data_IF_650190361504
#
_entry.id   IF_650190361504
#
_cell.length_a   1.000
_cell.length_b   1.000
_cell.length_c   1.000
_cell.angle_alpha   90.00
_cell.angle_beta   90.00
_cell.angle_gamma   90.00
#
_symmetry.space_group_name_H-M   'P 1'
#
loop_
_entity.id
_entity.type
_entity.pdbx_description
1 polymer ?
#
# COMPACT_ATOMS: atom_id res chain seq x y z
N UNK A 1 7.00 -8.81 9.81
CA UNK A 1 7.10 -9.31 11.03
C UNK A 1 6.44 -7.86 11.56
N UNK A 2 6.51 -6.42 11.13
CA UNK A 2 5.98 -5.23 11.56
C UNK A 2 4.66 -4.88 11.43
N UNK A 3 4.40 -5.54 9.75
CA UNK A 3 3.04 -5.53 9.34
C UNK A 3 2.23 -6.08 9.91
N UNK A 4 2.77 -7.91 10.66
CA UNK A 4 2.19 -8.56 11.65
C UNK A 4 1.63 -7.96 12.69
N UNK A 5 2.94 -7.14 13.52
CA UNK A 5 2.28 -6.83 14.91
C UNK A 5 1.73 -5.34 14.93
N UNK A 6 1.63 -5.01 13.69
CA UNK A 6 1.22 -3.25 13.79
C UNK A 6 -1.05 -3.62 13.27
N UNK A 7 -1.17 -4.78 12.32
CA UNK A 7 -2.59 -5.03 12.23
C UNK A 7 -2.54 -5.80 13.39
N UNK A 8 -2.20 -6.84 13.88
CA UNK A 8 -2.20 -7.08 15.52
C UNK A 8 -2.47 -6.37 16.41
N UNK A 9 -1.86 -5.21 16.72
CA UNK A 9 -2.54 -4.11 17.64
C UNK A 9 -3.74 -3.42 17.15
N UNK A 10 -4.08 -2.94 16.26
CA UNK A 10 -5.25 -2.41 15.45
C UNK A 10 -6.54 -2.89 15.62
N UNK A 11 -6.24 -4.66 15.03
CA UNK A 11 -6.95 -5.48 15.44
C UNK A 11 -7.77 -5.58 16.98
N UNK A 12 -6.50 -5.78 17.53
CA UNK A 12 -7.06 -5.72 19.10
C UNK A 12 -7.27 -4.69 19.46
N UNK A 13 -7.07 -3.45 19.72
CA UNK A 13 -7.67 -1.93 19.67
C UNK A 13 -9.15 -1.81 19.23
N UNK A 14 -9.40 -2.83 17.87
CA UNK A 14 -11.06 -2.45 17.87
C UNK A 14 -11.98 -3.57 18.07
N UNK A 15 -11.31 -4.29 19.38
CA UNK A 15 -12.53 -5.36 19.70
C UNK A 15 -12.18 -6.82 18.87
N UNK A 16 -11.33 -6.92 18.03
CA UNK A 16 -11.41 -8.57 17.53
C UNK A 16 -10.48 -8.84 18.29
N UNK A 17 -10.08 -9.94 17.98
CA UNK A 17 -9.55 -11.16 18.49
C UNK A 17 -8.64 -12.05 16.95
N UNK A 18 -6.83 -12.21 17.71
CA UNK A 18 -6.24 -12.52 16.98
C UNK A 18 -5.69 -14.10 17.01
N UNK A 19 -6.40 -15.16 16.38
CA UNK A 19 -6.82 -16.66 16.35
C UNK A 19 -5.33 -17.19 15.96
N UNK A 20 -4.74 -16.81 15.36
CA UNK A 20 -3.01 -17.25 15.44
C UNK A 20 -2.27 -16.64 14.38
N UNK A 21 -0.85 -17.12 14.36
CA UNK A 21 -0.10 -16.33 13.43
C UNK A 21 0.95 -17.47 13.27
N UNK A 22 1.18 -17.12 12.26
CA UNK A 22 2.18 -18.25 11.34
C UNK A 22 3.10 -17.08 10.60
N UNK A 23 4.34 -17.66 10.70
CA UNK A 23 6.02 -17.01 9.96
C UNK A 23 6.21 -18.36 8.72
N UNK A 24 6.45 -17.88 7.51
CA UNK A 24 6.85 -18.88 6.37
C UNK A 24 8.64 -18.05 5.85
N UNK A 25 9.38 -18.74 5.31
CA UNK A 25 10.63 -18.23 4.77
C UNK A 25 9.88 -16.94 3.41
N UNK A 26 10.73 -16.19 3.48
CA UNK A 26 10.76 -14.87 2.72
C UNK A 26 12.35 -14.25 1.95
N UNK A 27 12.10 -14.27 0.78
CA UNK A 27 11.51 -14.57 0.15
C UNK A 27 11.52 -15.97 -0.53
N UNK A 28 10.40 -16.63 -1.24
CA UNK A 28 10.62 -17.72 -2.17
C UNK A 28 9.92 -19.18 -1.49
N UNK A 29 8.67 -18.74 -0.66
CA UNK A 29 8.37 -19.86 -0.13
C UNK A 29 7.21 -19.93 -1.36
N UNK A 30 7.14 -20.93 -2.16
CA UNK A 30 6.25 -21.56 -2.97
C UNK A 30 4.55 -22.06 -2.55
N UNK A 31 4.61 -23.21 -1.27
CA UNK A 31 3.77 -24.13 -0.88
C UNK A 31 3.21 -23.29 0.17
N UNK A 32 1.81 -22.93 0.28
CA UNK A 32 1.38 -22.43 1.39
C UNK A 32 0.01 -23.25 1.80
N UNK A 33 0.05 -24.64 1.13
CA UNK A 33 -1.29 -25.55 1.77
C UNK A 33 -1.20 -25.40 3.28
N UNK A 34 -0.22 -26.14 3.59
CA UNK A 34 -0.09 -26.17 5.48
C UNK A 34 -0.67 -25.11 6.24
N UNK A 35 -0.12 -24.05 5.74
CA UNK A 35 -0.41 -22.80 6.50
C UNK A 35 -2.22 -22.23 5.98
N UNK A 36 -2.12 -22.50 4.80
CA UNK A 36 -4.04 -22.05 4.82
C UNK A 36 -4.83 -23.00 5.38
N UNK A 37 -4.52 -24.11 5.44
CA UNK A 37 -5.29 -25.14 5.70
C UNK A 37 -5.10 -24.86 7.58
N UNK A 38 -4.14 -24.66 8.18
CA UNK A 38 -4.13 -24.63 9.68
C UNK A 38 -5.15 -23.23 9.53
N UNK A 39 -4.76 -21.91 9.06
CA UNK A 39 -5.42 -20.84 8.95
C UNK A 39 -7.18 -20.98 9.30
N UNK A 40 -7.76 -22.01 7.72
CA UNK A 40 -8.77 -21.91 7.95
C UNK A 40 -9.18 -23.13 8.78
N UNK A 41 -8.46 -23.80 9.90
CA UNK A 41 -9.13 -24.72 10.96
C UNK A 41 -9.10 -24.07 12.10
N UNK A 42 -8.70 -22.83 12.12
CA UNK A 42 -8.74 -21.47 13.38
C UNK A 42 -10.23 -21.49 13.07
N UNK A 43 -10.56 -20.91 12.23
CA UNK A 43 -12.20 -20.86 12.05
C UNK A 43 -12.44 -19.20 11.81
N UNK A 44 -10.67 -18.83 11.69
CA UNK A 44 -10.75 -17.00 11.36
C UNK A 44 -11.62 -16.46 10.41
N UNK A 45 -12.25 -15.43 10.57
CA UNK A 45 -12.92 -14.71 9.56
C UNK A 45 -12.54 -14.19 8.48
N UNK A 46 -11.49 -13.77 9.06
CA UNK A 46 -10.36 -13.32 8.02
C UNK A 46 -8.53 -13.39 8.17
N UNK A 47 -8.55 -14.29 7.06
CA UNK A 47 -6.83 -14.18 6.98
C UNK A 47 -5.91 -12.52 6.34
N UNK A 48 -4.87 -12.66 7.09
CA UNK A 48 -4.28 -11.43 6.64
C UNK A 48 -3.28 -11.64 5.97
N UNK A 49 -2.97 -11.33 5.20
CA UNK A 49 -1.33 -11.92 4.30
C UNK A 49 -0.41 -10.59 4.79
N UNK A 50 0.60 -11.13 5.36
CA UNK A 50 1.90 -9.76 5.63
C UNK A 50 3.61 -10.11 4.76
N UNK A 51 2.70 -11.06 3.70
CA UNK A 51 3.81 -10.96 2.89
C UNK A 51 3.60 -9.88 1.70
N UNK A 52 4.79 -10.52 0.09
CA UNK A 52 4.28 -9.14 -0.71
C UNK A 52 4.93 -10.22 -1.71
N UNK A 53 4.59 -9.46 -2.91
CA UNK A 53 4.95 -10.09 -4.48
C UNK A 53 4.68 -11.53 -4.58
N UNK A 54 5.28 -12.35 -5.32
CA UNK A 54 5.48 -13.40 -5.74
C UNK A 54 5.05 -14.14 -4.35
N UNK A 55 4.55 -14.09 -3.05
CA UNK A 55 4.66 -15.31 -1.85
C UNK A 55 3.23 -14.86 -1.92
N UNK A 56 2.70 -13.36 -1.91
CA UNK A 56 1.43 -13.03 -1.78
C UNK A 56 0.37 -13.64 -2.71
N UNK A 57 0.65 -13.53 -4.21
CA UNK A 57 -0.18 -14.10 -5.07
C UNK A 57 0.30 -15.48 -5.16
N UNK A 58 0.84 -16.65 -4.79
CA UNK A 58 1.15 -17.64 -4.35
C UNK A 58 -0.02 -18.01 -3.22
N UNK A 59 -0.03 -17.60 -2.08
CA UNK A 59 -0.96 -17.48 -1.01
C UNK A 59 -2.75 -17.04 -1.57
N UNK A 60 -2.72 -16.10 -1.91
CA UNK A 60 -3.76 -15.97 -2.74
C UNK A 60 -4.31 -16.67 -4.00
N UNK A 61 -3.64 -17.25 -4.76
CA UNK A 61 -3.99 -18.53 -5.61
C UNK A 61 -4.50 -20.08 -5.12
N UNK A 62 -3.69 -20.43 -4.08
CA UNK A 62 -4.00 -21.38 -3.14
C UNK A 62 -5.14 -21.20 -2.50
N UNK A 63 -4.87 -19.96 -1.64
CA UNK A 63 -6.42 -20.13 -0.96
C UNK A 63 -8.01 -20.08 -1.77
N UNK A 64 -7.56 -19.62 -3.52
CA UNK A 64 -8.73 -19.58 -4.00
C UNK A 64 -8.99 -21.52 -4.31
N UNK A 65 -7.92 -21.60 -4.85
CA UNK A 65 -7.56 -23.07 -5.03
C UNK A 65 -8.44 -23.90 -3.83
N UNK A 66 -8.16 -23.99 -2.89
CA UNK A 66 -9.03 -24.24 -1.51
C UNK A 66 -10.42 -23.59 -1.28
N UNK A 67 -11.42 -23.12 -2.04
CA UNK A 67 -12.24 -22.66 -1.94
C UNK A 67 -12.24 -21.24 -0.49
N UNK A 68 -11.80 -20.95 -0.04
CA UNK A 68 -11.38 -20.26 1.44
C UNK A 68 -12.56 -19.16 1.70
N UNK A 69 -12.57 -18.17 0.09
CA UNK A 69 -13.29 -17.17 -0.01
C UNK A 69 -14.90 -17.47 -0.20
N UNK A 70 -15.20 -18.78 -0.60
CA UNK A 70 -16.47 -19.82 -1.07
C UNK A 70 -16.78 -19.99 0.59
N UNK A 71 -16.39 -20.21 1.48
CA UNK A 71 -16.15 -20.86 2.83
C UNK A 71 -16.84 -19.44 3.68
N UNK A 72 -16.78 -18.78 3.21
CA UNK A 72 -17.03 -17.04 3.92
C UNK A 72 -15.99 -16.43 4.51
N UNK A 73 -14.63 -17.27 4.28
CA UNK A 73 -13.21 -16.24 4.57
C UNK A 73 -12.83 -14.99 4.09
N UNK A 74 -12.66 -14.16 4.72
CA UNK A 74 -12.62 -12.78 3.58
C UNK A 74 -10.79 -12.46 3.95
N UNK A 75 -9.88 -12.62 2.32
CA UNK A 75 -8.79 -12.45 2.41
C UNK A 75 -8.02 -10.85 2.42
N UNK A 76 -7.21 -10.24 2.88
CA UNK A 76 -6.50 -9.35 3.02
C UNK A 76 -5.17 -9.59 3.05
N UNK A 77 -4.94 -8.74 2.29
CA UNK A 77 -3.52 -8.38 1.96
C UNK A 77 -3.00 -7.28 2.35
N UNK A 78 -2.09 -7.08 3.34
CA UNK A 78 -1.67 -6.00 3.91
C UNK A 78 0.03 -5.15 3.24
N UNK A 79 0.39 -5.61 2.36
CA UNK A 79 1.07 -5.40 0.78
C UNK A 79 0.72 -5.83 -0.36
N UNK A 80 0.25 -5.06 -1.11
CA UNK A 80 -0.81 -5.37 -2.52
C UNK A 80 -0.16 -4.50 -3.71
N UNK A 81 -0.30 -4.56 -4.79
CA UNK A 81 -0.13 -3.39 -5.86
C UNK A 81 -1.19 -4.03 -7.07
N UNK A 82 -1.82 -3.04 -7.73
CA UNK A 82 -2.72 -3.38 -8.42
C UNK A 82 -2.08 -4.17 -9.56
N UNK A 83 -0.57 -3.98 -9.98
CA UNK A 83 0.63 -4.98 -10.92
C UNK A 83 0.39 -6.21 -10.14
N UNK A 84 0.03 -6.74 -9.23
CA UNK A 84 -0.20 -8.39 -9.03
C UNK A 84 -1.53 -8.89 -9.14
N UNK A 85 -2.38 -8.00 -8.62
CA UNK A 85 -4.25 -8.24 -9.08
C UNK A 85 -4.04 -8.20 -10.53
N UNK A 86 -3.22 -7.74 -12.06
CA UNK A 86 -2.93 -8.13 -12.53
C UNK A 86 -2.54 -9.57 -13.08
N UNK A 87 -1.42 -9.68 -12.52
CA UNK A 87 -0.74 -10.98 -12.60
C UNK A 87 -1.15 -12.47 -12.12
N UNK A 88 -2.22 -12.10 -11.17
CA UNK A 88 -3.44 -13.15 -11.07
C UNK A 88 -4.31 -13.59 -11.88
N UNK A 89 -4.96 -12.47 -12.13
CA UNK A 89 -6.44 -12.00 -12.98
C UNK A 89 -7.51 -11.91 -11.81
N UNK A 90 -8.35 -11.20 -12.13
CA UNK A 90 -9.62 -11.33 -11.25
C UNK A 90 -10.58 -12.39 -10.44
N UNK A 91 -9.89 -13.39 -11.97
CA UNK A 91 -10.83 -14.42 -11.43
C UNK A 91 -10.53 -15.00 -10.04
N UNK A 92 -8.95 -14.88 -9.86
CA UNK A 92 -8.03 -15.67 -8.70
C UNK A 92 -8.41 -14.21 -7.62
N UNK A 93 -8.53 -13.15 -7.66
CA UNK A 93 -7.92 -12.08 -6.84
C UNK A 93 -9.51 -11.47 -6.51
N UNK A 94 -10.07 -11.58 -6.88
CA UNK A 94 -11.78 -10.69 -6.56
C UNK A 94 -11.95 -11.22 -5.29
N UNK A 95 -12.83 -10.06 -4.79
CA UNK A 95 -12.77 -9.97 -3.02
C UNK A 95 -11.73 -9.84 -1.82
N UNK A 96 -10.60 -10.00 -2.54
CA UNK A 96 -8.86 -9.72 -2.13
C UNK A 96 -9.25 -7.95 -0.98
N UNK A 97 -9.09 -7.80 0.07
CA UNK A 97 -8.99 -6.27 0.80
C UNK A 97 -7.27 -6.23 0.40
N UNK A 98 -7.13 -4.92 0.20
CA UNK A 98 -6.20 -4.39 0.24
C UNK A 98 -5.89 -2.58 0.74
N UNK A 99 -4.92 -2.26 0.85
CA UNK A 99 -4.86 -0.84 0.87
C UNK A 99 -3.76 -0.20 0.73
N UNK A 100 -4.15 1.12 -0.35
CA UNK A 100 -3.00 1.71 -1.03
C UNK A 100 -3.24 3.18 -1.11
N UNK A 101 -2.19 3.84 -1.56
CA UNK A 101 -2.37 5.68 -1.14
C UNK A 101 -2.29 6.01 -2.71
N UNK A 102 -2.67 5.31 -3.42
CA UNK A 102 -3.02 5.77 -5.07
C UNK A 102 -3.62 4.37 -5.74
N UNK A 103 -4.38 4.99 -7.07
CA UNK A 103 -4.73 3.91 -7.87
C UNK A 103 -5.24 5.33 -8.88
N UNK A 104 -4.86 4.14 -10.16
CA UNK A 104 -4.80 5.36 -11.14
C UNK A 104 -6.19 5.70 -11.44
N UNK A 105 -7.14 5.19 -11.15
CA UNK A 105 -8.47 5.69 -11.80
C UNK A 105 -9.40 5.87 -10.44
N UNK A 106 -8.66 7.06 -9.76
CA UNK A 106 -9.19 7.66 -8.52
C UNK A 106 -10.17 8.75 -8.62
N UNK A 107 -9.33 9.59 -9.49
CA UNK A 107 -10.12 11.06 -10.49
C UNK A 107 -9.04 11.77 -11.27
N UNK A 108 -9.93 12.76 -11.76
CA UNK A 108 -8.90 13.21 -13.20
C UNK A 108 -7.25 13.40 -12.99
N UNK A 109 -7.01 13.91 -11.89
CA UNK A 109 -5.64 13.83 -11.66
C UNK A 109 -4.96 12.62 -11.47
N UNK A 110 -5.33 11.38 -10.99
CA UNK A 110 -4.30 10.06 -10.95
C UNK A 110 -4.92 9.47 -12.77
N UNK A 111 -5.72 9.78 -13.09
CA UNK A 111 -5.91 9.33 -14.57
C UNK A 111 -4.91 10.22 -15.54
N UNK A 112 -4.95 11.85 -14.91
CA UNK A 112 -3.60 12.31 -16.09
C UNK A 112 -2.36 12.09 -16.14
N UNK A 113 -1.90 12.29 -14.73
CA UNK A 113 -1.03 11.23 -14.31
C UNK A 113 -0.52 9.98 -14.92
N UNK A 114 -1.35 8.57 -15.03
CA UNK A 114 -0.93 7.64 -15.64
C UNK A 114 -0.54 7.80 -16.81
N UNK A 115 -1.93 8.24 -17.61
CA UNK A 115 -1.90 8.65 -19.31
C UNK A 115 -0.20 9.50 -19.46
N UNK A 116 0.32 9.92 -18.68
CA UNK A 116 1.81 10.68 -18.88
C UNK A 116 2.46 9.39 -18.68
N UNK A 117 2.45 8.84 -17.76
CA UNK A 117 3.34 7.66 -17.54
C UNK A 117 3.13 6.29 -18.86
N UNK A 118 1.84 6.07 -19.05
CA UNK A 118 1.77 5.16 -20.35
C UNK A 118 2.33 5.54 -21.53
N UNK A 119 3.05 6.78 -21.43
CA UNK A 119 3.68 6.98 -22.79
C UNK A 119 5.14 6.66 -22.90
N UNK A 120 5.66 6.38 -21.48
CA UNK A 120 6.54 5.67 -20.89
C UNK A 120 7.24 4.40 -21.09
N UNK A 121 5.94 4.19 -20.18
CA UNK A 121 5.69 2.50 -19.57
C UNK A 121 4.41 2.05 -20.15
N UNK A 122 3.80 1.56 -21.95
CA UNK A 122 2.54 1.35 -22.11
C UNK A 122 1.97 0.12 -21.42
N UNK A 123 2.10 -0.50 -21.57
CA UNK A 123 1.51 -2.15 -20.69
C UNK A 123 1.64 -2.33 -19.28
N UNK A 124 2.29 -1.17 -18.07
CA UNK A 124 2.90 -1.48 -16.72
C UNK A 124 2.05 0.19 -16.04
N UNK A 125 0.47 -0.04 -15.88
CA UNK A 125 0.12 0.73 -14.89
C UNK A 125 0.72 1.44 -13.51
N UNK A 126 0.45 2.64 -13.43
CA UNK A 126 1.40 2.88 -11.94
C UNK A 126 0.58 2.23 -10.84
N UNK A 127 1.49 1.80 -9.78
CA UNK A 127 1.06 1.67 -8.27
C UNK A 127 1.56 2.81 -7.43
N UNK A 128 0.82 2.60 -6.35
CA UNK A 128 1.11 3.58 -5.21
C UNK A 128 2.93 4.04 -4.85
N UNK A 129 3.77 2.51 -5.56
CA UNK A 129 5.22 3.01 -5.46
C UNK A 129 5.74 3.98 -6.44
N UNK A 130 5.17 3.71 -7.62
CA UNK A 130 5.68 4.80 -8.66
C UNK A 130 4.95 6.11 -8.54
N UNK A 131 3.99 6.25 -8.17
CA UNK A 131 2.94 7.61 -7.46
C UNK A 131 4.12 8.23 -6.15
N UNK A 132 4.59 7.52 -5.48
CA UNK A 132 5.14 7.94 -4.47
C UNK A 132 6.67 8.47 -4.40
N UNK A 133 7.49 7.72 -5.62
CA UNK A 133 8.65 7.80 -6.00
C UNK A 133 8.37 9.20 -6.87
N UNK A 134 7.34 9.22 -8.01
CA UNK A 134 6.92 10.47 -8.36
C UNK A 134 7.38 11.59 -7.46
N UNK A 135 5.89 11.91 -6.87
CA UNK A 135 5.87 13.02 -5.73
C UNK A 135 7.06 13.51 -4.55
N UNK A 136 7.74 11.94 -4.22
CA UNK A 136 8.93 12.49 -3.49
C UNK A 136 10.20 13.18 -4.19
N UNK A 137 10.70 12.73 -5.48
CA UNK A 137 11.49 13.31 -6.12
C UNK A 137 11.22 14.83 -6.89
N UNK A 138 9.77 14.60 -7.28
CA UNK A 138 8.96 15.95 -7.74
C UNK A 138 9.72 17.26 -6.49
N UNK A 139 8.99 16.76 -5.41
CA UNK A 139 9.21 17.08 -4.14
C UNK A 139 11.44 17.79 -3.67
N UNK A 140 11.62 16.85 -3.71
CA UNK A 140 13.45 16.89 -3.98
C UNK A 140 14.08 18.07 -4.94
N UNK A 141 13.29 17.62 -6.35
CA UNK A 141 14.06 18.83 -7.33
C UNK A 141 13.32 20.58 -7.14
N UNK A 142 12.50 20.28 -6.05
CA UNK A 142 11.77 21.94 -6.57
C UNK A 142 12.43 22.47 -5.06
N UNK A 143 12.85 21.58 -4.18
CA UNK A 143 13.41 22.23 -2.98
C UNK A 143 15.06 22.53 -3.40
N UNK A 144 15.57 21.82 -4.55
CA UNK A 144 16.99 22.25 -4.80
C UNK A 144 17.07 23.44 -5.61
N UNK A 145 15.77 23.51 -6.35
CA UNK A 145 15.61 24.81 -7.17
C UNK A 145 15.59 26.16 -6.70
N UNK A 146 14.77 25.65 -5.38
CA UNK A 146 14.83 26.70 -4.14
C UNK A 146 15.80 27.36 -3.71
N UNK A 147 16.82 26.51 -3.16
CA UNK A 147 17.99 26.26 -2.28
C UNK A 147 19.29 27.23 -3.26
N UNK A 148 19.44 26.46 -4.75
CA UNK A 148 20.26 26.37 -5.68
C UNK A 148 21.39 25.34 -5.49
N UNK A 149 21.47 25.05 -6.01
CA UNK A 149 22.47 23.67 -6.46
C UNK A 149 23.34 23.77 -5.65
N UNK A 150 24.27 24.73 -5.15
CA UNK A 150 25.73 24.76 -4.31
C UNK A 150 25.42 24.49 -2.98
N UNK A 151 24.37 25.11 -2.47
CA UNK A 151 23.48 25.11 -1.70
C UNK A 151 23.13 23.87 -1.30
N UNK A 152 21.97 23.24 -1.99
CA UNK A 152 21.63 21.91 -1.92
C UNK A 152 22.90 21.05 -1.40
N UNK A 153 24.18 20.85 -2.60
CA UNK A 153 24.71 19.96 -2.44
C UNK A 153 25.82 19.95 -1.31
N UNK A 154 25.93 21.10 -0.39
CA UNK A 154 26.32 21.68 0.11
C UNK A 154 26.35 20.70 2.07
N UNK A 155 24.83 20.48 1.99
CA UNK A 155 24.05 19.84 3.32
C UNK A 155 23.13 18.99 2.82
N UNK A 156 23.20 18.23 2.87
CA UNK A 156 21.91 16.79 3.06
C UNK A 156 20.73 17.22 3.84
N UNK A 157 21.48 17.41 4.83
CA UNK A 157 20.76 17.77 6.41
C UNK A 157 19.77 19.20 5.77
N UNK A 158 20.67 19.80 5.33
CA UNK A 158 19.90 21.36 5.16
C UNK A 158 18.58 21.20 4.28
N UNK A 159 18.94 20.59 3.57
CA UNK A 159 18.11 20.02 2.14
C UNK A 159 16.90 19.06 2.46
N UNK A 160 17.21 17.90 3.29
CA UNK A 160 15.96 17.52 4.10
C UNK A 160 15.39 18.46 4.83
N UNK A 161 16.13 19.08 5.80
CA UNK A 161 15.05 20.52 6.69
C UNK A 161 14.44 20.92 6.17
N UNK A 162 14.82 21.87 4.87
CA UNK A 162 14.07 22.43 3.96
C UNK A 162 12.91 21.86 3.60
N UNK A 163 13.05 20.54 2.86
CA UNK A 163 11.89 19.44 2.53
C UNK A 163 11.10 19.63 3.50
N UNK A 164 11.32 19.21 4.88
CA UNK A 164 10.64 19.13 6.09
C UNK A 164 9.73 20.57 6.40
N UNK A 165 10.16 21.62 6.32
CA UNK A 165 9.54 23.01 6.11
C UNK A 165 8.78 23.87 5.73
N UNK A 166 8.37 22.95 4.21
CA UNK A 166 7.63 23.47 3.75
C UNK A 166 6.95 22.08 2.97
N UNK A 167 5.53 22.27 2.60
CA UNK A 167 4.62 21.79 2.21
C UNK A 167 5.46 20.87 1.16
N UNK A 168 4.84 19.48 0.61
CA UNK A 168 5.07 18.81 -0.62
C UNK A 168 4.02 19.43 -1.54
N UNK A 169 3.72 19.74 -2.92
CA UNK A 169 3.20 19.97 -3.72
C UNK A 169 3.54 19.42 -4.76
N UNK A 170 2.65 18.79 -5.28
CA UNK A 170 2.38 17.98 -6.75
C UNK A 170 0.91 17.86 -7.55
N UNK A 171 1.12 17.94 -9.00
CA UNK A 171 -0.38 17.47 -9.59
C UNK A 171 -0.64 16.32 -9.66
N UNK A 172 -0.28 15.40 -8.74
CA UNK A 172 -0.84 14.18 -8.33
C UNK A 172 -1.58 13.88 -6.97
N UNK A 173 -0.77 14.06 -6.31
CA UNK A 173 -1.02 14.19 -4.77
C UNK A 173 -1.78 15.82 -3.95
N UNK A 174 -1.62 17.07 -4.75
CA UNK A 174 -1.59 17.75 -4.34
C UNK A 174 -0.89 17.93 -3.27
N UNK A 175 -0.86 19.21 -2.19
CA UNK A 175 -0.18 19.28 -0.66
C UNK A 175 -0.12 18.48 0.11
N UNK A 176 0.94 18.11 0.85
CA UNK A 176 1.11 17.47 1.94
C UNK A 176 2.70 17.61 2.86
N UNK A 177 1.69 17.51 3.85
CA UNK A 177 3.30 17.94 5.34
C UNK A 177 4.18 16.96 5.49
N UNK A 178 4.97 17.26 5.59
CA UNK A 178 6.26 16.11 5.99
C UNK A 178 6.58 16.13 7.07
N UNK A 179 6.42 14.95 8.49
CA UNK A 179 6.85 15.44 9.56
C UNK A 179 8.04 15.40 9.71
N UNK A 180 8.37 15.54 11.21
CA UNK A 180 9.88 15.67 11.38
C UNK A 180 10.70 14.03 11.63
N UNK A 181 10.11 12.67 11.43
CA UNK A 181 10.19 11.89 11.68
C UNK A 181 10.25 11.41 10.06
N UNK A 182 10.15 12.16 9.14
CA UNK A 182 10.26 12.13 7.92
C UNK A 182 9.04 11.61 7.08
N UNK A 183 7.85 11.03 7.93
CA UNK A 183 6.77 10.65 7.22
C UNK A 183 5.81 12.02 6.27
N UNK A 184 5.61 11.31 5.02
CA UNK A 184 4.56 12.29 3.98
C UNK A 184 3.54 12.01 4.71
N UNK A 185 2.21 12.97 5.29
CA UNK A 185 0.92 12.38 5.30
C UNK A 185 0.28 13.03 4.27
N UNK A 186 -0.35 11.33 4.05
CA UNK A 186 -1.67 11.60 2.64
C UNK A 186 -2.23 10.44 2.91
N UNK A 187 -3.99 10.58 2.03
CA UNK A 187 -4.79 9.98 2.43
C UNK A 187 -4.25 8.29 1.99
N UNK A 188 -5.26 7.26 2.92
CA UNK A 188 -5.33 6.31 2.68
C UNK A 188 -6.26 5.20 2.67
N UNK A 189 -6.16 4.63 1.13
CA UNK A 189 -7.71 4.15 0.61
C UNK A 189 -7.44 2.85 0.82
N UNK A 190 -8.82 2.06 1.35
CA UNK A 190 -9.19 0.71 1.83
C UNK A 190 -9.88 0.22 0.44
N UNK A 191 -9.41 -0.96 -0.55
CA UNK A 191 -9.87 -1.33 -1.72
C UNK A 191 -10.10 -2.67 -1.59
N UNK A 192 -11.42 -3.09 -2.38
CA UNK A 192 -11.86 -4.58 -2.25
C UNK A 192 -11.31 -4.54 -3.99
N UNK A 193 -10.60 -5.81 -4.38
CA UNK A 193 -10.57 -6.21 -5.98
C UNK A 193 -12.16 -6.88 -6.59
N UNK A 194 -12.52 -6.14 -7.64
CA UNK A 194 -14.11 -6.35 -8.46
C UNK A 194 -14.12 -7.36 -8.90
N UNK A 195 -14.93 -8.58 -9.06
CA UNK A 195 -14.97 -9.46 -9.75
C UNK A 195 -14.89 -9.04 -11.46
N UNK A 196 -15.03 -10.03 -12.12
CA UNK A 196 -14.38 -9.69 -13.23
C UNK A 196 -16.09 -9.25 -14.27
N UNK A 197 -17.13 -9.43 -13.71
CA UNK A 197 -18.29 -8.84 -13.99
C UNK A 197 -18.62 -7.01 -13.58
N UNK A 198 -17.67 -6.80 -12.12
CA UNK A 198 -17.56 -5.60 -12.19
C UNK A 198 -16.58 -4.54 -13.11
N UNK A 199 -15.94 -5.24 -13.49
CA UNK A 199 -14.69 -4.62 -14.48
C UNK A 199 -15.40 -4.56 -15.37
N UNK A 200 -14.90 -2.94 -15.97
CA UNK A 200 -15.87 -2.56 -17.57
C UNK A 200 -14.69 -1.72 -18.56
N UNK A 201 -13.39 -1.84 -18.31
CA UNK A 201 -12.05 -1.60 -18.99
C UNK A 201 -10.40 -1.98 -18.67
N UNK A 202 -9.72 -2.22 -19.08
CA UNK A 202 -8.53 -2.74 -18.77
C UNK A 202 -7.68 -1.94 -17.01
N UNK A 203 -7.36 -2.85 -16.54
CA UNK A 203 -6.96 -2.40 -15.18
C UNK A 203 -7.72 -1.68 -14.20
N UNK A 204 -9.13 -1.94 -14.68
CA UNK A 204 -10.46 -2.00 -13.59
C UNK A 204 -10.44 -2.13 -12.28
N UNK A 205 -9.71 -2.56 -11.67
CA UNK A 205 -9.50 -3.99 -10.68
C UNK A 205 -9.93 -2.98 -8.95
N UNK A 206 -10.22 -2.34 -8.77
CA UNK A 206 -10.37 -1.99 -7.41
C UNK A 206 -11.95 -1.07 -7.29
N UNK A 207 -12.42 -1.30 -6.25
CA UNK A 207 -13.90 -0.70 -5.91
C UNK A 207 -13.03 -0.11 -4.49
N UNK A 208 -13.50 1.44 -4.39
CA UNK A 208 -13.18 2.04 -3.38
C UNK A 208 -14.19 1.61 -1.98
N UNK A 209 -13.68 1.46 -0.60
CA UNK A 209 -14.06 0.64 0.26
C UNK A 209 -14.64 2.24 1.54
N UNK A 210 -13.26 1.83 1.90
CA UNK A 210 -13.16 3.69 3.09
C UNK A 210 -12.19 4.64 2.22
N UNK A 211 -12.21 5.38 2.40
CA UNK A 211 -10.91 6.40 2.69
C UNK A 211 -10.52 6.79 4.60
N UNK A 212 -9.62 6.90 4.41
CA UNK A 212 -8.79 7.15 5.82
C UNK A 212 -7.64 8.38 5.77
N UNK A 213 -8.44 9.55 6.62
CA UNK A 213 -7.57 10.90 6.16
C UNK A 213 -6.36 10.90 6.52
N UNK A 214 -5.35 11.45 6.19
CA UNK A 214 -3.97 11.98 6.06
C UNK A 214 -3.82 11.97 7.69
N UNK A 215 -3.99 12.14 8.62
CA UNK A 215 -3.69 12.65 9.76
C UNK A 215 -3.93 10.99 10.98
N UNK A 216 -4.82 10.75 10.09
CA UNK A 216 -5.38 8.99 10.89
C UNK A 216 -4.76 7.89 10.11
N UNK A 217 -4.85 7.86 9.05
CA UNK A 217 -3.59 6.83 8.17
C UNK A 217 -2.22 6.86 8.64
N UNK A 218 -1.64 7.08 9.91
CA UNK A 218 -0.71 6.19 10.35
C UNK A 218 -0.15 6.69 11.61
N UNK A 219 0.27 5.74 12.33
CA UNK A 219 0.47 5.77 13.83
C UNK A 219 0.85 7.06 14.25
N UNK A 220 1.11 7.67 15.69
CA UNK A 220 1.40 8.75 16.05
C UNK A 220 2.71 8.94 16.23
N UNK A 221 3.36 9.98 15.83
CA UNK A 221 4.52 10.38 15.76
C UNK A 221 5.51 9.71 16.95
N UNK A 222 5.04 9.70 18.12
CA UNK A 222 5.74 9.49 19.38
C UNK A 222 6.08 7.59 19.46
N UNK A 223 5.15 7.55 18.92
CA UNK A 223 5.33 5.42 18.52
C UNK A 223 6.24 4.96 17.57
N UNK A 224 6.60 5.64 17.17
CA UNK A 224 7.85 5.46 15.90
C UNK A 224 9.27 5.19 16.65
N UNK A 225 9.07 5.81 17.93
CA UNK A 225 10.85 5.20 18.38
C UNK A 225 11.78 6.63 17.39
N UNK A 226 11.34 7.34 16.42
CA UNK A 226 12.47 8.06 15.43
C UNK A 226 13.56 8.85 16.37
N UNK A 227 14.80 8.48 16.23
CA UNK A 227 15.69 10.01 17.54
C UNK A 227 15.40 11.08 16.63
N UNK A 228 14.70 11.55 15.16
CA UNK A 228 14.24 13.19 15.25
C UNK A 228 13.19 13.07 15.53
N UNK A 229 12.94 12.62 16.48
CA UNK A 229 11.32 13.00 17.09
C UNK A 229 11.71 13.02 18.33
N UNK A 230 11.99 14.67 19.11
CA UNK A 230 12.36 14.48 20.36
C UNK A 230 11.14 14.80 21.20
N UNK A 231 11.25 13.91 22.03
CA UNK A 231 9.91 13.83 22.88
C UNK A 231 9.71 15.24 23.85
#
# INVERSE_FOLDING_TARGET
HALERDTANFVRNSGGRILGQVRTPFPGTTDFSSFLLQAQASRAKVIGFANAGADTQNCVKQAAEFGLTRRGIKLASLLLFVNDVHGMGLQVAQGLVCTESFYWDMNDKTRAWTERMLRRVPTNYPNMIHAGCYSGALHFLKTVAAMGVPAAKASGLDLVNRMKAQPSDDDLFGKATIRADGRRLIPSYLFEVKTPAESTKPWDYYKLLQTTAAEEAFRPIGEGGCALVRS
#
